data_IF_254121358250
#
_entry.id   IF_254121358250
#
_cell.length_a   1.000
_cell.length_b   1.000
_cell.length_c   1.000
_cell.angle_alpha   90.00
_cell.angle_beta   90.00
_cell.angle_gamma   90.00
#
_symmetry.space_group_name_H-M   'P 1'
#
loop_
_entity.id
_entity.type
_entity.pdbx_description
1 polymer ?
#
# COMPACT_ATOMS: atom_id res chain seq x y z
N UNK A 1 30.70 -26.79 4.72
CA UNK A 1 29.97 -26.44 3.69
C UNK A 1 29.49 -25.11 3.65
N UNK A 2 29.41 -24.43 2.99
CA UNK A 2 29.10 -23.33 2.18
C UNK A 2 27.89 -23.06 1.72
N UNK A 3 26.99 -22.87 2.50
CA UNK A 3 25.49 -22.37 2.23
C UNK A 3 25.60 -21.21 0.84
N UNK A 4 25.22 -21.22 -0.13
CA UNK A 4 25.37 -20.73 -1.44
C UNK A 4 23.87 -19.68 -0.97
N UNK A 5 24.50 -18.10 -1.20
CA UNK A 5 23.60 -16.96 -0.99
C UNK A 5 22.04 -17.44 -1.62
N UNK A 6 21.75 -18.07 -2.47
CA UNK A 6 20.53 -18.35 -3.06
C UNK A 6 19.83 -19.02 -2.23
N UNK A 7 20.44 -19.98 -1.39
CA UNK A 7 19.42 -21.25 -0.89
C UNK A 7 19.12 -20.53 0.57
N UNK A 8 19.96 -19.39 1.12
CA UNK A 8 19.58 -18.76 2.01
C UNK A 8 18.24 -17.52 1.78
N UNK A 9 18.03 -16.98 0.97
CA UNK A 9 17.39 -16.10 0.15
C UNK A 9 15.92 -16.61 0.01
N UNK A 10 15.90 -18.59 -0.47
CA UNK A 10 15.08 -19.51 -0.54
C UNK A 10 14.55 -19.76 0.74
N UNK A 11 15.31 -19.92 1.88
CA UNK A 11 14.90 -20.36 3.55
C UNK A 11 14.17 -19.07 3.96
N UNK A 12 14.73 -17.85 3.56
CA UNK A 12 13.86 -16.73 4.04
C UNK A 12 12.50 -16.73 3.71
N UNK A 13 12.29 -16.91 2.34
CA UNK A 13 10.93 -16.34 1.85
C UNK A 13 10.17 -17.86 2.76
N UNK A 14 10.78 -18.90 2.23
CA UNK A 14 9.83 -20.40 2.32
C UNK A 14 9.75 -20.00 4.33
N UNK A 15 10.19 -19.04 4.97
CA UNK A 15 10.04 -18.86 6.68
C UNK A 15 8.93 -17.74 6.95
N UNK A 16 8.68 -17.25 5.40
CA UNK A 16 7.48 -16.07 5.85
C UNK A 16 6.10 -16.53 5.72
N UNK A 17 5.10 -16.17 6.40
CA UNK A 17 3.88 -16.16 6.18
C UNK A 17 3.40 -16.00 4.90
N UNK A 18 2.59 -16.73 4.30
CA UNK A 18 1.60 -16.74 2.97
C UNK A 18 0.67 -14.80 2.71
N UNK A 19 1.33 -14.07 1.88
CA UNK A 19 0.80 -13.26 1.52
C UNK A 19 2.07 -12.10 1.87
N UNK A 20 2.39 -12.13 2.84
CA UNK A 20 3.86 -10.98 3.33
C UNK A 20 4.60 -10.78 2.14
N UNK A 21 4.21 -9.36 1.37
CA UNK A 21 4.72 -8.86 1.14
C UNK A 21 6.34 -8.04 1.10
N UNK A 22 7.53 -8.34 1.02
CA UNK A 22 8.66 -8.07 1.27
C UNK A 22 9.51 -7.51 0.55
N UNK A 23 9.79 -6.31 1.03
CA UNK A 23 10.69 -4.92 0.14
C UNK A 23 11.89 -5.24 0.02
N UNK A 24 12.25 -5.43 -1.45
CA UNK A 24 14.26 -6.07 -1.36
C UNK A 24 14.97 -5.44 -0.99
N UNK A 25 14.84 -4.28 -0.81
CA UNK A 25 16.02 -2.90 -0.39
C UNK A 25 16.18 -3.67 1.59
N UNK A 26 15.16 -3.19 1.91
CA UNK A 26 14.88 -3.51 3.37
C UNK A 26 15.61 -4.87 3.51
N UNK A 27 15.32 -6.06 3.04
CA UNK A 27 15.76 -7.44 3.36
C UNK A 27 17.15 -7.27 3.39
N UNK A 28 17.66 -6.58 1.74
CA UNK A 28 19.24 -6.43 1.82
C UNK A 28 19.54 -5.67 3.08
N UNK A 29 19.20 -5.01 3.34
CA UNK A 29 20.22 -4.30 4.71
C UNK A 29 19.80 -5.10 5.22
N UNK A 30 18.75 -5.43 6.00
CA UNK A 30 19.08 -6.42 7.11
C UNK A 30 19.09 -7.82 7.14
N UNK A 31 19.59 -8.54 6.03
CA UNK A 31 19.93 -10.37 6.00
C UNK A 31 20.70 -10.58 5.43
N UNK A 32 21.24 -9.44 4.10
CA UNK A 32 22.17 -9.61 2.79
C UNK A 32 23.22 -8.19 2.76
N UNK A 33 23.31 -7.62 3.44
CA UNK A 33 24.75 -7.06 3.80
C UNK A 33 26.13 -7.04 3.63
N UNK A 34 26.55 -8.38 3.55
CA UNK A 34 27.65 -8.57 3.58
C UNK A 34 27.80 -9.63 1.66
N UNK A 35 26.61 -9.60 1.49
CA UNK A 35 26.70 -9.96 -0.47
C UNK A 35 26.96 -8.56 -1.13
N UNK A 36 27.19 -9.02 -2.02
CA UNK A 36 27.18 -7.79 -3.40
C UNK A 36 25.88 -7.28 -4.00
N UNK A 37 25.03 -6.37 -3.53
CA UNK A 37 23.97 -5.82 -4.23
C UNK A 37 23.26 -5.94 -5.66
N UNK A 38 24.37 -5.64 -6.05
CA UNK A 38 24.31 -6.47 -7.61
C UNK A 38 23.41 -8.13 -7.34
N UNK A 39 24.23 -8.74 -6.97
CA UNK A 39 24.40 -10.25 -6.57
C UNK A 39 22.86 -10.26 -6.44
N UNK A 40 22.86 -9.32 -5.23
CA UNK A 40 21.36 -10.08 -4.19
C UNK A 40 19.91 -9.80 -5.11
N UNK A 41 20.09 -8.47 -5.96
CA UNK A 41 18.73 -8.57 -6.94
C UNK A 41 18.42 -9.35 -7.56
N UNK A 42 20.06 -9.54 -8.47
CA UNK A 42 20.32 -10.81 -10.01
C UNK A 42 19.23 -11.93 -9.10
N UNK A 43 19.78 -12.73 -7.70
CA UNK A 43 19.53 -13.72 -7.07
C UNK A 43 17.95 -13.75 -7.32
N UNK A 44 17.24 -12.63 -7.26
CA UNK A 44 15.97 -12.46 -6.55
C UNK A 44 15.15 -12.50 -8.07
N UNK A 45 15.65 -11.61 -9.02
CA UNK A 45 14.96 -11.60 -10.19
C UNK A 45 15.09 -13.25 -10.76
N UNK A 46 16.32 -13.68 -10.70
CA UNK A 46 16.13 -15.33 -11.26
C UNK A 46 14.97 -16.11 -10.39
N UNK A 47 15.15 -16.49 -9.01
CA UNK A 47 14.27 -17.00 -8.48
C UNK A 47 12.81 -16.40 -8.96
N UNK A 48 12.21 -15.37 -9.42
CA UNK A 48 11.43 -15.07 -9.54
C UNK A 48 11.00 -15.83 -10.80
N UNK A 49 12.20 -15.45 -11.49
CA UNK A 49 11.61 -16.53 -13.03
C UNK A 49 11.17 -17.85 -12.90
N UNK A 50 11.96 -18.46 -12.47
CA UNK A 50 12.00 -20.22 -11.68
C UNK A 50 10.81 -20.04 -11.05
N UNK A 51 10.06 -19.33 -10.86
CA UNK A 51 8.47 -19.59 -9.62
C UNK A 51 8.92 -19.76 -8.62
N UNK A 52 9.78 -19.59 -7.65
CA UNK A 52 10.59 -19.93 -6.50
C UNK A 52 10.07 -18.60 -5.36
N UNK A 53 9.89 -17.68 -6.19
CA UNK A 53 9.12 -16.39 -5.40
C UNK A 53 8.63 -16.28 -6.46
N UNK A 54 7.30 -15.03 -6.15
CA UNK A 54 6.94 -14.30 -6.72
C UNK A 54 7.31 -12.60 -6.77
N UNK A 55 7.19 -12.19 -7.85
CA UNK A 55 7.51 -10.32 -8.17
C UNK A 55 6.12 -9.87 -8.26
N UNK A 56 5.92 -8.84 -6.98
CA UNK A 56 4.81 -8.38 -7.37
C UNK A 56 4.66 -6.93 -7.79
N UNK A 57 5.53 -6.02 -7.16
CA UNK A 57 6.35 -5.16 -7.84
C UNK A 57 7.62 -5.12 -7.92
N UNK A 58 8.40 -3.90 -8.49
CA UNK A 58 9.21 -3.55 -8.72
C UNK A 58 10.34 -3.01 -7.04
N UNK A 59 10.87 -4.34 -7.47
CA UNK A 59 11.77 -4.39 -5.84
C UNK A 59 10.70 -5.12 -5.01
N UNK A 60 9.78 -5.34 -5.18
CA UNK A 60 8.43 -6.39 -3.74
C UNK A 60 8.80 -7.68 -4.61
N UNK A 61 8.74 -8.80 -3.80
CA UNK A 61 8.51 -9.85 -3.44
C UNK A 61 7.77 -10.69 -2.27
N UNK A 62 7.16 -11.64 -2.73
CA UNK A 62 6.42 -12.80 -1.80
C UNK A 62 6.65 -14.02 -2.39
N UNK A 63 6.67 -15.13 -1.13
CA UNK A 63 6.68 -16.36 -1.55
C UNK A 63 5.69 -16.71 -2.57
N UNK A 64 5.90 -17.46 -3.81
CA UNK A 64 4.89 -17.90 -4.68
C UNK A 64 3.78 -18.54 -4.47
N UNK A 65 3.31 -19.17 -3.07
CA UNK A 65 2.63 -20.42 -3.27
C UNK A 65 0.75 -19.22 -3.23
N UNK A 66 0.32 -18.06 -2.86
CA UNK A 66 -0.42 -17.15 -1.94
C UNK A 66 -0.54 -16.05 -2.44
N UNK A 67 -0.82 -15.39 -3.61
CA UNK A 67 -1.10 -13.97 -4.08
C UNK A 67 -2.58 -13.53 -4.11
N UNK A 68 -3.24 -13.66 -2.95
CA UNK A 68 -4.23 -13.00 -3.09
C UNK A 68 -4.52 -11.20 -3.15
N UNK A 69 -4.97 -10.55 -4.18
CA UNK A 69 -4.82 -9.11 -3.89
C UNK A 69 -5.43 -8.39 -2.33
N UNK A 70 -5.97 -8.76 -1.90
CA UNK A 70 -6.03 -8.32 -0.32
C UNK A 70 -4.80 -8.79 0.45
N UNK A 71 -3.79 -9.64 0.12
CA UNK A 71 -2.78 -9.69 0.83
C UNK A 71 -1.47 -8.40 0.52
N UNK A 72 -2.08 -7.90 -0.79
CA UNK A 72 -1.11 -7.39 -1.04
C UNK A 72 -1.54 -5.86 -0.70
N UNK A 73 -2.73 -5.52 -0.61
CA UNK A 73 -3.51 -4.39 0.19
C UNK A 73 -3.15 -4.58 1.84
N UNK A 74 -2.82 -5.65 2.53
CA UNK A 74 -2.88 -5.60 3.63
C UNK A 74 -1.21 -5.25 4.04
N UNK A 75 -0.30 -5.52 3.06
CA UNK A 75 0.80 -4.88 2.97
C UNK A 75 1.14 -3.32 3.29
N UNK A 76 0.26 -2.61 2.48
CA UNK A 76 0.34 -1.33 2.31
C UNK A 76 -0.95 -0.69 3.61
N UNK A 77 -1.84 -1.05 4.19
CA UNK A 77 -2.67 -1.20 5.44
C UNK A 77 -1.88 -0.91 6.67
N UNK A 78 -0.75 -2.75 6.57
CA UNK A 78 -0.26 -2.68 7.96
C UNK A 78 -1.10 -3.50 8.99
N UNK A 79 -0.65 -4.19 9.71
CA UNK A 79 -1.25 -5.28 10.79
C UNK A 79 -2.33 -4.53 11.71
N UNK A 80 -2.75 -3.30 11.48
CA UNK A 80 -3.62 -2.51 12.40
C UNK A 80 -4.38 -1.09 11.67
N UNK A 81 -4.61 -1.31 10.27
CA UNK A 81 -4.78 -0.54 9.32
C UNK A 81 -4.56 0.74 9.55
N UNK A 82 -3.46 0.95 9.94
CA UNK A 82 -3.07 2.34 10.17
C UNK A 82 -2.19 3.06 9.65
N UNK A 83 -1.32 2.25 8.54
CA UNK A 83 -0.38 2.76 7.88
C UNK A 83 -0.82 2.53 6.20
N UNK A 84 -2.23 2.82 5.83
CA UNK A 84 -2.78 3.06 4.73
C UNK A 84 -4.25 3.71 4.56
N UNK A 85 -4.81 4.76 3.56
CA UNK A 85 -5.81 5.55 3.37
C UNK A 85 -6.46 5.03 1.59
N UNK A 86 -7.90 4.43 1.99
CA UNK A 86 -8.42 4.53 0.41
C UNK A 86 -8.50 6.03 0.12
N UNK A 87 -8.40 6.24 -1.04
CA UNK A 87 -8.96 7.58 -2.21
C UNK A 87 -9.63 6.93 -2.92
N UNK A 88 -10.36 8.01 -4.23
CA UNK A 88 -10.90 8.00 -4.93
C UNK A 88 -12.11 6.54 -4.49
N UNK A 89 -12.90 5.95 -6.12
CA UNK A 89 -14.02 5.58 -5.71
C UNK A 89 -14.26 4.68 -4.45
N UNK A 90 -12.88 4.12 -4.02
CA UNK A 90 -13.62 3.14 -2.67
C UNK A 90 -13.33 4.01 -1.39
N UNK A 91 -13.11 5.47 -1.78
CA UNK A 91 -13.45 5.82 -0.58
C UNK A 91 -14.90 6.85 -0.15
N UNK A 92 -15.30 7.00 -2.26
CA UNK A 92 -16.23 7.90 -1.79
C UNK A 92 -17.50 6.69 -2.14
N UNK A 93 -17.01 5.36 -2.07
CA UNK A 93 -18.25 4.54 -1.32
C UNK A 93 -18.10 4.09 -0.38
N UNK A 94 -17.44 4.28 0.32
CA UNK A 94 -17.00 4.24 2.38
C UNK A 94 -18.06 4.87 2.96
N UNK A 95 -17.98 6.17 2.48
CA UNK A 95 -19.27 7.09 3.00
C UNK A 95 -20.46 7.21 1.87
N UNK A 96 -20.41 6.16 1.04
CA UNK A 96 -21.90 6.00 0.30
C UNK A 96 -22.44 7.50 -0.75
N UNK A 97 -20.84 7.94 -0.69
CA UNK A 97 -20.89 9.36 -1.63
C UNK A 97 -21.54 9.26 -3.31
N UNK A 98 -20.95 7.94 -3.63
CA UNK A 98 -21.17 7.39 -4.88
C UNK A 98 -21.15 6.43 -4.70
N UNK A 99 -22.12 5.48 -5.92
CA UNK A 99 -22.72 4.47 -5.92
C UNK A 99 -21.26 3.45 -7.06
N UNK A 100 -20.36 4.46 -7.80
CA UNK A 100 -19.66 3.62 -8.85
C UNK A 100 -18.57 3.16 -8.34
N UNK A 101 -18.81 2.08 -8.99
CA UNK A 101 -17.57 1.06 -8.74
C UNK A 101 -16.58 0.73 -9.95
N UNK A 102 -15.40 0.63 -8.78
CA UNK A 102 -14.04 0.48 -10.22
C UNK A 102 -13.27 -0.34 -9.53
N UNK A 103 -12.61 -1.03 -10.64
CA UNK A 103 -11.59 -2.27 -10.44
C UNK A 103 -10.51 -2.20 -9.89
N UNK A 104 -10.09 -0.77 -10.35
CA UNK A 104 -9.17 0.35 -10.07
C UNK A 104 -9.03 0.51 -8.54
N UNK A 105 -7.87 0.72 -7.64
CA UNK A 105 -7.71 0.75 -5.99
C UNK A 105 -6.82 1.72 -5.95
N UNK A 106 -7.46 2.92 -5.56
CA UNK A 106 -6.13 4.25 -5.23
C UNK A 106 -5.92 4.24 -3.77
N UNK A 107 -4.70 4.32 -3.35
CA UNK A 107 -4.25 4.89 -1.67
C UNK A 107 -3.11 5.58 -1.56
N UNK A 108 -3.05 6.12 -0.41
CA UNK A 108 -2.11 6.27 0.10
C UNK A 108 -1.32 5.46 1.34
N UNK A 109 -0.36 5.22 1.05
CA UNK A 109 0.57 4.01 2.23
C UNK A 109 2.03 4.54 2.42
N UNK A 110 2.27 4.82 4.17
CA UNK A 110 3.16 4.92 4.54
C UNK A 110 4.63 3.72 4.50
N UNK A 111 4.07 2.61 3.76
CA UNK A 111 4.59 1.41 3.57
C UNK A 111 5.57 1.82 2.38
N UNK A 112 5.45 2.50 1.14
CA UNK A 112 6.44 2.79 0.35
C UNK A 112 7.23 3.85 0.42
N UNK A 113 8.53 3.69 -0.33
CA UNK A 113 9.50 4.58 -0.21
C UNK A 113 9.94 5.45 -1.35
N UNK A 114 9.45 5.18 -2.41
CA UNK A 114 8.99 5.94 -3.81
C UNK A 114 7.80 6.69 -3.78
N UNK A 115 7.79 8.04 -4.70
CA UNK A 115 5.90 8.28 -4.57
C UNK A 115 5.07 7.84 -4.80
N UNK A 116 5.33 6.65 -6.03
CA UNK A 116 4.15 5.69 -6.41
C UNK A 116 4.86 4.41 -6.24
N UNK A 117 4.10 3.07 -6.57
CA UNK A 117 3.61 1.83 -6.29
C UNK A 117 2.68 1.45 -7.38
N UNK A 118 2.81 0.90 -8.13
CA UNK A 118 1.44 0.13 -8.90
C UNK A 118 1.91 -1.04 -9.07
N UNK A 119 0.73 -1.78 -8.59
CA UNK A 119 0.72 -3.21 -9.02
C UNK A 119 -0.38 -4.01 -9.21
N UNK A 120 -0.78 -4.16 -10.30
CA UNK A 120 -1.59 -4.53 -11.25
C UNK A 120 -2.86 -3.49 -10.98
N UNK A 121 -3.88 -3.74 -10.77
CA UNK A 121 -5.34 -2.25 -10.65
C UNK A 121 -4.93 -1.27 -8.96
N UNK A 122 -3.62 -2.02 -8.49
CA UNK A 122 -3.39 -1.06 -7.11
C UNK A 122 -2.94 -0.13 -7.23
N UNK A 123 -2.84 1.27 -7.20
CA UNK A 123 -2.36 2.61 -7.45
C UNK A 123 -2.03 2.90 -5.82
N UNK A 124 -0.40 3.18 -5.39
CA UNK A 124 -0.27 3.54 -3.79
C UNK A 124 0.80 4.60 -4.28
N UNK A 125 0.10 5.66 -3.79
CA UNK A 125 1.01 6.97 -3.22
C UNK A 125 1.30 7.01 -2.24
N UNK A 126 2.94 7.69 -2.50
CA UNK A 126 3.34 7.87 -0.74
C UNK A 126 2.66 8.94 -0.21
N UNK A 127 2.30 8.29 1.23
CA UNK A 127 1.96 9.67 2.38
C UNK A 127 3.25 9.83 3.09
N UNK A 128 3.08 11.31 2.85
CA UNK A 128 4.21 12.53 3.54
C UNK A 128 4.36 12.91 5.07
N UNK A 129 3.39 12.50 5.43
CA UNK A 129 2.96 12.36 7.10
C UNK A 129 2.53 10.81 7.48
N UNK A 130 2.97 10.48 9.13
CA UNK A 130 2.34 9.35 9.27
C UNK A 130 1.03 9.33 9.28
N UNK A 131 0.77 7.85 8.79
CA UNK A 131 -0.81 7.72 8.51
C UNK A 131 -1.23 7.44 10.26
N UNK A 132 -1.90 8.30 11.07
CA UNK A 132 -2.72 7.96 12.33
C UNK A 132 -4.24 7.55 11.79
N UNK A 133 -5.07 7.43 12.58
CA UNK A 133 -6.38 7.86 12.53
C UNK A 133 -7.02 9.51 12.39
N UNK A 134 -6.57 10.38 12.94
CA UNK A 134 -7.07 11.43 12.54
C UNK A 134 -6.19 12.22 11.31
N UNK A 135 -5.24 12.15 11.20
CA UNK A 135 -4.67 12.34 9.49
C UNK A 135 -4.95 11.49 8.73
N UNK A 136 -5.50 10.59 8.67
CA UNK A 136 -6.16 9.68 7.72
C UNK A 136 -7.73 10.08 7.58
N UNK A 137 -8.50 10.24 8.54
CA UNK A 137 -9.67 11.54 8.30
C UNK A 137 -9.28 12.59 7.50
N UNK A 138 -8.49 13.23 7.59
CA UNK A 138 -8.60 15.01 7.46
C UNK A 138 -7.99 14.45 5.47
N UNK A 139 -7.34 13.44 5.26
CA UNK A 139 -7.11 12.85 4.19
C UNK A 139 -8.07 12.34 3.33
N UNK A 140 -8.68 11.97 3.81
CA UNK A 140 -9.99 11.80 3.54
C UNK A 140 -11.00 12.72 2.73
N UNK A 141 -11.36 13.71 4.32
CA UNK A 141 -12.05 14.87 3.97
C UNK A 141 -11.95 15.53 2.86
N UNK A 142 -10.26 16.18 3.04
CA UNK A 142 -9.49 17.01 1.76
C UNK A 142 -9.70 16.00 0.32
N UNK A 143 -9.44 14.67 -0.24
CA UNK A 143 -9.50 14.26 -1.13
C UNK A 143 -10.89 14.25 -1.26
N UNK A 144 -12.01 13.86 -0.46
CA UNK A 144 -13.66 14.29 -1.68
C UNK A 144 -13.55 15.86 -1.57
N UNK A 145 -13.15 16.71 -0.49
CA UNK A 145 -13.50 18.03 -1.18
C UNK A 145 -13.16 18.36 -2.22
N UNK A 146 -11.95 18.60 -2.53
CA UNK A 146 -10.74 18.60 -3.73
C UNK A 146 -11.29 18.09 -5.29
N UNK A 147 -11.87 16.54 -4.55
CA UNK A 147 -12.52 16.14 -5.93
C UNK A 147 -13.83 16.11 -6.47
N UNK A 148 -14.81 16.61 -5.35
CA UNK A 148 -16.28 16.99 -5.29
C UNK A 148 -16.72 17.00 -6.63
N UNK A 149 -16.12 17.75 -7.68
CA UNK A 149 -16.78 18.12 -9.04
C UNK A 149 -16.43 16.69 -9.75
N UNK A 150 -15.04 16.10 -9.61
CA UNK A 150 -15.04 14.56 -10.35
C UNK A 150 -16.14 13.21 -10.04
N UNK A 151 -16.53 13.74 -8.68
CA UNK A 151 -17.24 12.82 -8.28
C UNK A 151 -18.49 12.02 -9.49
N UNK A 152 -18.32 11.21 -9.81
CA UNK A 152 -19.60 10.46 -10.43
C UNK A 152 -20.63 10.16 -9.77
N UNK A 153 -21.76 10.23 -10.01
CA UNK A 153 -23.18 9.86 -9.54
C UNK A 153 -23.04 10.33 -7.77
N UNK A 154 -22.82 11.61 -7.79
CA UNK A 154 -22.43 11.97 -6.44
C UNK A 154 -24.16 12.16 -5.79
N UNK A 155 -24.22 11.03 -4.19
CA UNK A 155 -25.28 11.37 -3.56
C UNK A 155 -25.27 12.90 -2.60
N UNK A 156 -25.58 13.98 -3.21
CA UNK A 156 -25.73 15.01 -2.40
C UNK A 156 -26.23 15.43 -0.79
N UNK A 157 -26.95 14.15 -0.46
CA UNK A 157 -27.10 13.99 0.88
C UNK A 157 -26.43 13.14 1.94
N UNK A 158 -25.93 12.79 0.96
CA UNK A 158 -24.66 12.17 2.14
C UNK A 158 -23.17 12.65 1.94
N UNK A 159 -23.40 13.27 0.73
CA UNK A 159 -21.87 14.01 0.58
C UNK A 159 -22.18 15.32 2.18
N UNK A 160 -23.37 16.11 1.92
CA UNK A 160 -23.79 16.90 3.06
C UNK A 160 -23.40 16.68 4.64
N UNK A 161 -24.29 15.15 4.65
CA UNK A 161 -24.18 14.45 5.79
C UNK A 161 -22.37 14.37 6.21
N UNK A 162 -21.89 13.95 5.47
CA UNK A 162 -20.02 13.58 5.78
C UNK A 162 -19.05 14.80 5.82
N UNK A 163 -20.03 15.95 5.34
CA UNK A 163 -19.02 17.08 4.97
C UNK A 163 -19.44 17.74 6.42
N UNK A 164 -20.58 17.85 6.95
CA UNK A 164 -21.27 17.99 8.17
C UNK A 164 -20.59 17.44 9.62
N UNK A 165 -20.06 16.02 9.40
CA UNK A 165 -19.50 14.95 10.49
C UNK A 165 -18.57 15.69 10.01
N UNK A 166 -17.64 15.87 9.30
CA UNK A 166 -16.09 15.99 9.66
C UNK A 166 -16.06 17.76 10.11
N UNK A 167 -16.98 18.69 9.63
CA UNK A 167 -16.44 19.93 10.30
C UNK A 167 -17.03 20.00 11.91
N UNK A 168 -17.99 19.07 12.28
CA UNK A 168 -18.06 18.97 13.78
C UNK A 168 -16.75 18.39 14.39
N UNK A 169 -15.92 17.80 13.91
CA UNK A 169 -15.11 17.03 14.52
C UNK A 169 -13.54 17.21 13.89
N UNK A 170 -13.21 18.71 13.05
CA UNK A 170 -12.32 19.57 12.50
C UNK A 170 -11.15 19.87 13.73
N UNK A 171 -9.50 19.64 13.73
CA UNK A 171 -8.89 20.41 13.87
C UNK A 171 -7.71 21.18 12.97
N UNK A 172 -8.07 22.22 13.19
CA UNK A 172 -7.62 23.59 12.36
C UNK A 172 -5.68 23.14 12.30
N UNK A 173 -5.29 22.58 13.32
CA UNK A 173 -4.00 22.26 13.49
C UNK A 173 -3.27 21.21 13.11
N UNK A 174 -4.06 20.32 12.60
CA UNK A 174 -3.81 18.90 11.95
C UNK A 174 -3.84 19.21 10.60
N UNK A 175 -5.10 19.90 10.10
CA UNK A 175 -5.03 20.41 8.64
C UNK A 175 -4.18 21.24 8.12
N UNK A 176 -3.14 21.79 9.17
CA UNK A 176 -2.01 22.84 8.39
C UNK A 176 -0.87 21.57 7.67
N UNK A 177 -0.87 20.51 7.79
CA UNK A 177 0.43 19.38 8.54
C UNK A 177 -0.21 18.49 6.70
N UNK A 178 -1.55 18.37 6.65
CA UNK A 178 -1.87 16.94 5.78
C UNK A 178 -2.38 17.53 4.19
#
# INVERSE_FOLDING_TARGET
>A
FMVKYKDKIIAYFDGCPDGVVVAANELYEKEFSKMSEAAFFKALERLAKSGIIQRVAKGMYMKSASSKGDDVLNHFFGENNDNGVYIGTRLYNKYGISDVTSDEIWLYSNSIKNETCNIDNIHVKKADIELDYENARVIEALEILQNYYKIENIDKYKFARFARQFAIGYNDERAVYV
#
